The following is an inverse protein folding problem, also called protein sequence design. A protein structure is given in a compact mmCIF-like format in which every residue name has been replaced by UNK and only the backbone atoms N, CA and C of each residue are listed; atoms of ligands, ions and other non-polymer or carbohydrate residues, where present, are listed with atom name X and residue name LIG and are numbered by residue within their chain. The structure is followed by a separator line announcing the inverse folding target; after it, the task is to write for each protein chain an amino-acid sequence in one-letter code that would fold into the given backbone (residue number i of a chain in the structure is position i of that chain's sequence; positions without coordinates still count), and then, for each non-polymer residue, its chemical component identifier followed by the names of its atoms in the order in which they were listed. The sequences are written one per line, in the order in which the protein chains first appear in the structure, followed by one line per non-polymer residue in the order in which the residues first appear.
data_IF_701253725675
#
_entry.id   IF_701253725675
#
_cell.length_a   1.000
_cell.length_b   1.000
_cell.length_c   1.000
_cell.angle_alpha   90.00
_cell.angle_beta   90.00
_cell.angle_gamma   90.00
#
_symmetry.space_group_name_H-M   'P 1'
#
loop_
_entity.id
_entity.type
_entity.pdbx_description
1 polymer ?
#
# COMPACT_ATOMS: atom_id res chain seq x y z
N UNK A 1 -34.72 5.58 -2.21
CA UNK A 1 -33.07 5.44 -2.15
C UNK A 1 -32.08 5.12 -1.07
N UNK A 2 -32.91 4.14 -0.03
CA UNK A 2 -32.76 2.64 -0.07
C UNK A 2 -31.31 2.32 -0.36
N UNK A 3 -30.37 1.33 1.26
CA UNK A 3 -29.68 0.50 0.97
C UNK A 3 -28.59 0.99 1.10
N UNK A 4 -27.96 1.14 2.84
CA UNK A 4 -27.31 0.55 2.78
C UNK A 4 -25.37 0.11 2.10
N UNK A 5 -25.67 1.35 2.07
CA UNK A 5 -23.43 1.62 1.72
C UNK A 5 -23.19 0.10 2.97
N UNK A 6 -23.25 -0.90 2.58
CA UNK A 6 -22.46 -1.66 3.68
C UNK A 6 -21.07 -1.32 3.84
N UNK A 7 -20.74 -0.68 5.30
CA UNK A 7 -20.03 0.47 5.22
C UNK A 7 -18.47 -0.98 5.30
N UNK A 8 -17.56 -0.59 4.05
CA UNK A 8 -16.60 -1.84 3.72
C UNK A 8 -15.70 -0.27 4.52
N UNK A 9 -14.58 -1.18 5.20
CA UNK A 9 -13.39 -0.45 5.82
C UNK A 9 -12.47 -1.56 5.83
N UNK A 10 -11.90 -0.74 4.49
CA UNK A 10 -10.67 -1.84 3.96
C UNK A 10 -9.56 -1.33 4.69
N UNK A 11 -8.09 -2.33 4.21
CA UNK A 11 -6.72 -1.83 5.04
C UNK A 11 -6.16 -1.09 3.86
N UNK A 12 -5.88 -0.11 4.31
CA UNK A 12 -4.85 0.93 3.24
C UNK A 12 -3.50 0.56 3.63
N UNK A 13 -2.91 0.00 3.29
CA UNK A 13 -1.09 -0.69 3.06
C UNK A 13 -0.47 0.58 2.49
N UNK A 14 0.37 1.42 3.06
CA UNK A 14 1.62 1.92 2.33
C UNK A 14 3.43 1.31 2.85
N UNK A 15 3.62 0.90 1.74
CA UNK A 15 5.01 0.54 1.77
C UNK A 15 6.05 1.37 1.01
N UNK A 16 5.42 2.67 0.61
CA UNK A 16 6.65 3.60 0.25
C UNK A 16 6.87 4.66 1.56
N UNK A 17 8.33 4.06 1.46
CA UNK A 17 9.09 4.73 2.48
C UNK A 17 9.45 6.12 2.37
N UNK A 18 9.41 6.45 0.85
CA UNK A 18 9.71 8.31 0.74
C UNK A 18 8.63 8.88 0.32
N UNK A 19 7.91 8.46 0.22
CA UNK A 19 6.14 9.30 -0.28
C UNK A 19 5.26 8.94 0.28
N UNK A 20 5.36 7.70 1.62
CA UNK A 20 4.14 7.16 2.19
C UNK A 20 3.68 7.97 2.95
N UNK A 21 1.59 8.21 3.07
CA UNK A 21 1.02 9.34 3.11
C UNK A 21 0.39 8.73 4.71
N UNK A 22 0.84 7.50 5.19
CA UNK A 22 0.22 7.22 6.69
C UNK A 22 1.27 7.95 8.19
N UNK A 23 2.39 8.39 7.23
CA UNK A 23 3.32 9.04 8.87
C UNK A 23 4.56 9.83 8.21
N UNK A 24 5.42 9.95 9.03
CA UNK A 24 6.95 10.71 8.46
C UNK A 24 7.23 9.48 7.54
N UNK A 25 8.30 10.53 6.32
CA UNK A 25 9.06 9.63 5.53
C UNK A 25 10.04 8.67 6.51
N UNK A 26 10.30 7.68 5.74
CA UNK A 26 11.44 6.43 6.56
C UNK A 26 10.09 5.39 6.83
N UNK A 27 8.70 5.46 6.95
CA UNK A 27 7.88 4.57 7.31
C UNK A 27 7.04 3.50 6.59
N UNK A 28 7.06 2.50 7.18
CA UNK A 28 5.66 2.19 6.25
C UNK A 28 4.63 1.54 7.65
N UNK A 29 3.63 1.51 6.96
CA UNK A 29 2.41 1.22 7.84
C UNK A 29 1.02 0.90 7.35
N UNK A 30 0.13 0.75 8.19
CA UNK A 30 -1.36 0.48 7.51
C UNK A 30 -2.14 1.06 8.78
N UNK A 31 -3.92 0.89 7.69
CA UNK A 31 -4.61 1.60 8.35
C UNK A 31 -5.93 1.76 8.14
N UNK A 32 -7.27 0.88 8.87
CA UNK A 32 -8.27 0.82 8.44
C UNK A 32 -9.04 2.30 7.54
N UNK A 33 -9.86 2.56 6.55
CA UNK A 33 -10.54 3.50 6.04
C UNK A 33 -12.25 3.12 6.58
N UNK A 34 -12.28 3.93 7.90
CA UNK A 34 -13.99 3.54 8.28
C UNK A 34 -14.87 4.93 7.40
N UNK A 35 -14.15 5.62 7.08
CA UNK A 35 -14.78 7.06 7.01
C UNK A 35 -13.79 7.61 5.16
N UNK A 36 -14.94 7.95 4.37
CA UNK A 36 -14.50 8.70 2.63
C UNK A 36 -13.72 9.47 3.64
N UNK A 37 -12.30 9.90 2.77
CA UNK A 37 -11.37 10.58 2.66
C UNK A 37 -11.93 12.23 2.51
N UNK A 38 -11.60 13.28 3.67
CA UNK A 38 -11.44 14.10 3.21
C UNK A 38 -10.87 15.12 2.24
N UNK A 39 -11.84 15.92 1.73
CA UNK A 39 -11.06 16.27 0.21
C UNK A 39 -9.44 17.55 0.50
N UNK A 40 -9.56 18.16 1.90
CA UNK A 40 -8.48 18.66 2.51
C UNK A 40 -7.80 18.11 3.18
N UNK A 41 -8.49 17.04 4.28
CA UNK A 41 -7.60 16.48 5.53
C UNK A 41 -7.09 15.17 4.75
N UNK A 42 -7.58 14.66 3.60
CA UNK A 42 -6.92 13.78 3.61
C UNK A 42 -7.47 12.25 4.35
N UNK A 43 -7.08 11.28 4.83
CA UNK A 43 -7.20 10.05 5.62
C UNK A 43 -7.33 10.75 7.06
N UNK A 44 -8.87 10.52 7.36
CA UNK A 44 -8.68 10.00 8.80
C UNK A 44 -8.10 9.39 9.42
N UNK A 45 -6.96 9.92 10.00
CA UNK A 45 -5.74 8.93 10.91
C UNK A 45 -6.11 8.40 12.29
N UNK A 46 -6.77 7.37 12.21
CA UNK A 46 -7.49 6.69 13.10
C UNK A 46 -6.46 5.72 13.33
N UNK A 47 -5.78 5.54 14.50
CA UNK A 47 -5.12 4.25 15.38
C UNK A 47 -4.38 3.70 13.72
N UNK A 48 -3.24 4.58 13.10
CA UNK A 48 -2.40 4.10 12.20
C UNK A 48 -1.64 3.10 12.62
N UNK A 49 -0.99 1.40 12.09
CA UNK A 49 -0.01 0.71 12.19
C UNK A 49 1.37 1.50 11.93
N UNK A 50 2.11 1.94 12.41
CA UNK A 50 3.47 1.97 11.83
C UNK A 50 4.51 1.49 12.52
N UNK A 51 5.69 1.42 11.07
CA UNK A 51 6.68 0.69 11.77
C UNK A 51 8.06 1.67 10.89
N UNK A 52 9.06 2.22 11.84
CA UNK A 52 10.21 2.88 11.51
C UNK A 52 11.06 2.14 10.60
N UNK A 53 11.67 2.39 9.33
CA UNK A 53 12.58 1.91 8.93
C UNK A 53 13.86 2.52 9.08
N UNK A 54 13.52 3.93 8.98
CA UNK A 54 14.52 4.99 9.41
C UNK A 54 15.32 5.38 7.88
N UNK A 55 15.19 5.10 6.63
CA UNK A 55 15.72 5.58 5.23
C UNK A 55 14.71 5.51 4.27
N UNK A 56 15.29 6.42 3.68
CA UNK A 56 14.52 7.38 2.53
C UNK A 56 14.38 6.64 1.19
N UNK A 57 14.66 5.90 1.18
CA UNK A 57 14.78 4.59 0.14
C UNK A 57 14.91 3.15 0.47
N UNK A 58 14.49 2.61 -0.12
CA UNK A 58 14.00 1.20 0.57
C UNK A 58 15.46 0.07 -0.30
N UNK A 59 16.12 0.54 -1.29
CA UNK A 59 17.24 0.13 -1.23
C UNK A 59 18.47 0.45 0.15
N UNK A 60 18.39 1.39 0.93
CA UNK A 60 19.53 1.33 1.66
C UNK A 60 19.75 0.21 2.80
N UNK A 61 18.47 -0.29 3.26
CA UNK A 61 18.83 -1.41 3.55
C UNK A 61 17.38 -2.80 3.24
N UNK A 62 17.80 -3.56 2.37
CA UNK A 62 16.98 -4.52 1.86
C UNK A 62 16.38 -5.37 2.93
N UNK A 63 17.21 -6.04 3.51
CA UNK A 63 16.72 -7.05 4.60
C UNK A 63 16.08 -6.57 5.32
N UNK A 64 15.67 -5.36 6.27
CA UNK A 64 15.63 -4.62 6.89
C UNK A 64 13.98 -4.40 6.32
N UNK A 65 13.80 -3.72 5.11
CA UNK A 65 12.71 -3.42 4.92
C UNK A 65 12.10 -4.71 4.23
N UNK A 66 12.43 -5.99 3.64
CA UNK A 66 11.68 -7.27 3.58
C UNK A 66 11.12 -7.45 4.96
N UNK A 67 11.91 -7.16 6.01
CA UNK A 67 11.86 -7.83 7.59
C UNK A 67 10.19 -7.08 7.86
N UNK A 68 10.35 -5.62 7.97
CA UNK A 68 9.52 -4.64 8.13
C UNK A 68 7.95 -5.44 7.18
N UNK A 69 8.05 -5.47 5.83
CA UNK A 69 7.11 -5.90 5.22
C UNK A 69 6.44 -7.46 5.58
N UNK A 70 7.35 -7.94 5.78
CA UNK A 70 6.76 -9.47 6.01
C UNK A 70 6.07 -9.73 7.81
N UNK A 71 6.66 -8.21 8.94
CA UNK A 71 5.92 -8.12 9.90
C UNK A 71 4.44 -7.01 9.96
N UNK A 72 4.57 -6.26 8.92
CA UNK A 72 3.49 -5.74 8.63
C UNK A 72 2.20 -6.55 8.13
N UNK A 73 2.82 -7.76 7.00
CA UNK A 73 1.54 -8.24 6.39
C UNK A 73 0.91 -9.42 7.34
N UNK A 74 2.16 -9.85 8.53
CA UNK A 74 1.36 -10.49 9.91
C UNK A 74 0.28 -9.92 10.25
N UNK A 75 1.04 -8.91 10.92
CA UNK A 75 0.35 -7.90 12.00
C UNK A 75 -1.61 -7.71 11.31
N UNK A 76 -0.89 -7.31 9.72
CA UNK A 76 -2.57 -6.96 9.16
C UNK A 76 -3.47 -8.54 9.02
N UNK A 77 -2.89 -9.44 8.48
CA UNK A 77 -3.62 -10.49 8.64
C UNK A 77 -4.46 -10.79 10.31
N UNK A 78 -3.61 -10.92 11.00
CA UNK A 78 -4.21 -11.05 12.45
C UNK A 78 -4.85 -9.62 12.78
N UNK A 79 -5.07 -8.80 12.08
CA UNK A 79 -5.88 -7.79 12.22
C UNK A 79 -7.41 -8.12 11.54
N UNK A 80 -7.08 -8.93 10.50
CA UNK A 80 -8.58 -9.32 9.53
C UNK A 80 -9.09 -10.31 10.00
N UNK A 81 -8.59 -11.18 10.85
CA UNK A 81 -9.06 -12.41 11.91
C UNK A 81 -9.85 -11.62 12.68
N UNK A 82 -9.31 -10.93 13.60
CA UNK A 82 -10.17 -10.41 14.36
C UNK A 82 -11.29 -9.60 14.29
N UNK A 83 -11.10 -8.40 12.84
CA UNK A 83 -12.52 -8.26 12.37
C UNK A 83 -13.05 -7.94 11.07
N UNK A 84 -14.19 -9.17 11.21
CA UNK A 84 -15.31 -9.62 9.88
C UNK A 84 -15.28 -8.11 8.97
N UNK A 85 -15.64 -6.78 9.52
CA UNK A 85 -15.72 -5.91 8.25
C UNK A 85 -14.48 -5.61 7.26
N UNK A 86 -13.15 -5.94 8.19
CA UNK A 86 -12.12 -5.14 7.79
C UNK A 86 -11.62 -6.85 6.61
N UNK A 87 -12.11 -8.00 7.13
CA UNK A 87 -11.96 -9.26 6.47
C UNK A 87 -12.77 -9.00 4.89
N UNK A 88 -13.99 -8.78 4.87
CA UNK A 88 -14.88 -8.70 4.39
C UNK A 88 -14.26 -7.46 2.77
N UNK A 89 -13.91 -6.61 3.32
CA UNK A 89 -13.65 -5.24 2.72
C UNK A 89 -12.20 -5.19 1.98
N UNK A 90 -11.29 -6.23 2.33
CA UNK A 90 -9.74 -6.49 1.66
C UNK A 90 -8.92 -6.00 1.96
N UNK A 91 -7.72 -5.27 1.51
CA UNK A 91 -6.71 -4.80 1.74
C UNK A 91 -6.26 -4.21 0.34
N UNK A 92 -5.96 -2.92 0.39
CA UNK A 92 -5.50 -1.82 -0.60
C UNK A 92 -3.69 -1.44 -0.36
N UNK A 93 -2.74 -2.10 -0.96
CA UNK A 93 -1.18 -1.49 -0.55
C UNK A 93 -0.77 -0.31 -2.03
N UNK A 94 -0.35 0.19 -1.70
CA UNK A 94 0.51 1.01 -2.38
C UNK A 94 2.21 1.06 -1.90
N UNK A 95 2.63 0.74 -3.21
CA UNK A 95 4.26 0.42 -3.27
C UNK A 95 4.98 1.73 -3.77
N UNK A 96 6.51 1.33 -3.11
CA UNK A 96 7.71 2.20 -3.66
C UNK A 96 7.19 2.14 -5.72
N UNK A 97 7.92 3.10 -6.43
CA UNK A 97 8.01 3.33 -7.61
C UNK A 97 9.08 2.69 -7.83
N UNK A 98 10.23 1.97 -7.54
CA UNK A 98 11.29 1.26 -7.73
C UNK A 98 11.16 -0.33 -7.83
N UNK A 99 11.05 -0.34 -9.40
CA UNK A 99 10.41 -1.29 -10.17
C UNK A 99 11.63 -2.27 -10.56
N UNK A 100 12.77 -2.37 -10.85
CA UNK A 100 14.01 -2.37 -11.21
C UNK A 100 15.37 -3.31 -10.39
N UNK A 101 15.17 -4.37 -10.91
CA UNK A 101 16.42 -5.25 -9.80
C UNK A 101 16.02 -5.32 -8.79
N UNK A 102 16.64 -4.83 -7.40
CA UNK A 102 16.42 -5.18 -6.32
C UNK A 102 14.68 -5.07 -5.72
N UNK A 103 14.27 -3.68 -6.37
CA UNK A 103 12.89 -3.28 -6.26
C UNK A 103 12.06 -4.09 -7.03
N UNK A 104 11.83 -4.89 -7.72
CA UNK A 104 11.51 -6.14 -8.62
C UNK A 104 11.27 -7.12 -7.38
N UNK A 105 12.46 -7.83 -7.04
CA UNK A 105 12.33 -8.54 -6.07
C UNK A 105 11.29 -8.23 -4.59
N UNK A 106 11.44 -7.01 -4.16
CA UNK A 106 11.07 -6.60 -3.11
C UNK A 106 9.71 -6.48 -3.61
N UNK A 107 9.27 -6.41 -4.62
CA UNK A 107 7.48 -6.50 -5.33
C UNK A 107 7.07 -7.65 -5.10
N UNK A 108 8.04 -8.26 -5.67
CA UNK A 108 7.45 -9.82 -5.43
C UNK A 108 7.01 -10.80 -3.79
N UNK A 109 8.50 -10.04 -3.22
CA UNK A 109 8.31 -10.38 -1.48
C UNK A 109 7.20 -9.94 -1.33
N UNK A 110 6.91 -8.36 -1.42
CA UNK A 110 4.96 -7.52 -1.32
C UNK A 110 4.15 -8.65 -1.58
N UNK A 111 4.05 -8.96 -2.36
CA UNK A 111 2.89 -10.02 -2.99
C UNK A 111 2.93 -11.25 -2.43
N UNK A 112 4.23 -11.94 -2.14
CA UNK A 112 3.97 -13.04 -1.66
C UNK A 112 3.61 -12.94 0.16
N UNK A 113 4.35 -12.16 0.56
CA UNK A 113 3.93 -11.97 2.19
C UNK A 113 2.70 -10.94 2.40
N UNK A 114 1.82 -10.97 1.40
CA UNK A 114 0.59 -10.41 1.42
C UNK A 114 -0.51 -11.00 0.67
N UNK A 115 -0.22 -12.35 0.42
CA UNK A 115 -1.01 -13.50 -0.55
C UNK A 115 -1.72 -12.50 -1.45
N UNK A 116 -1.36 -12.26 -2.25
CA UNK A 116 -2.81 -10.98 -3.08
C UNK A 116 -3.23 -11.90 -4.43
N UNK A 117 -4.43 -11.44 -4.59
CA UNK A 117 -5.03 -11.58 -5.66
C UNK A 117 -5.04 -11.12 -6.82
N UNK A 118 -4.88 -9.87 -6.81
CA UNK A 118 -4.95 -8.83 -7.40
C UNK A 118 -4.01 -7.80 -7.76
N UNK A 119 -3.25 -7.74 -8.68
CA UNK A 119 -2.25 -6.68 -9.45
C UNK A 119 -2.36 -5.71 -10.21
N UNK A 120 -2.87 -4.64 -9.87
CA UNK A 120 -2.85 -3.43 -10.65
C UNK A 120 -1.57 -3.15 -11.31
N UNK A 121 -0.86 -3.01 -12.28
CA UNK A 121 0.19 -2.47 -12.90
C UNK A 121 0.00 -1.18 -13.71
N UNK A 122 0.36 -0.25 -13.63
CA UNK A 122 -0.07 1.40 -14.27
C UNK A 122 1.14 1.85 -15.11
N UNK A 123 0.62 1.95 -16.18
CA UNK A 123 1.68 2.25 -17.23
C UNK A 123 3.18 2.04 -17.56
N UNK A 124 3.04 0.72 -17.39
CA UNK A 124 4.42 -0.08 -17.30
C UNK A 124 4.41 -1.48 -18.14
N UNK A 125 4.25 -1.57 -18.95
CA UNK A 125 4.07 -3.16 -20.07
C UNK A 125 5.40 -4.20 -19.54
N UNK A 126 6.45 -3.26 -19.41
CA UNK A 126 7.67 -4.16 -19.40
C UNK A 126 7.75 -4.70 -17.79
N UNK A 127 6.75 -4.12 -16.86
CA UNK A 127 6.77 -4.98 -15.64
C UNK A 127 5.85 -5.88 -15.51
N UNK A 128 4.66 -5.31 -16.13
CA UNK A 128 3.73 -6.15 -16.57
C UNK A 128 3.82 -7.54 -16.92
N UNK A 129 4.86 -7.65 -18.19
CA UNK A 129 4.85 -8.74 -18.61
C UNK A 129 5.87 -9.67 -17.44
N UNK A 130 6.61 -9.38 -17.01
CA UNK A 130 7.77 -9.18 -15.93
C UNK A 130 6.94 -10.69 -14.72
N UNK A 131 6.08 -9.94 -14.28
CA UNK A 131 4.92 -10.08 -13.49
C UNK A 131 4.01 -11.37 -13.92
N UNK A 132 3.50 -10.80 -14.69
CA UNK A 132 2.88 -12.56 -15.53
C UNK A 132 3.59 -13.54 -16.00
N UNK A 133 4.98 -13.55 -16.22
CA UNK A 133 5.96 -14.59 -16.09
C UNK A 133 6.26 -15.24 -14.72
N UNK A 134 6.29 -14.20 -13.92
CA UNK A 134 7.16 -14.49 -12.26
C UNK A 134 6.32 -14.82 -11.85
N UNK A 135 5.15 -14.29 -11.46
CA UNK A 135 3.93 -14.97 -10.33
C UNK A 135 3.37 -15.96 -11.22
N UNK A 136 2.83 -16.86 -10.34
CA UNK A 136 1.86 -17.84 -9.79
C UNK A 136 0.28 -17.40 -10.93
N UNK A 137 -0.03 -18.14 -11.43
CA UNK A 137 -2.07 -18.40 -12.71
C UNK A 137 -3.14 -17.67 -11.49
N UNK A 138 -3.20 -18.00 -10.34
CA UNK A 138 -3.96 -17.84 -8.76
C UNK A 138 -3.99 -16.23 -8.78
N UNK A 139 -2.31 -15.34 -9.49
CA UNK A 139 -2.83 -13.50 -9.22
C UNK A 139 -3.06 -13.49 -10.21
N UNK A 140 -3.97 -12.99 -10.47
CA UNK A 140 -4.84 -11.72 -11.55
C UNK A 140 -3.91 -10.39 -11.45
N UNK A 141 -2.88 -10.60 -13.10
CA UNK A 141 -2.48 -8.86 -13.48
C UNK A 141 -2.94 -8.54 -14.34
N UNK A 142 -3.03 -7.18 -14.05
CA UNK A 142 -3.93 -6.07 -14.97
C UNK A 142 -3.38 -4.77 -15.03
N UNK A 143 -3.38 -4.59 -16.45
CA UNK A 143 -2.65 -3.16 -17.00
C UNK A 143 -3.31 -2.16 -17.21
N UNK A 144 -3.58 -1.01 -16.63
CA UNK A 144 -3.98 0.23 -16.79
C UNK A 144 -3.10 1.40 -17.18
N UNK A 145 -3.17 1.81 -18.03
CA UNK A 145 -2.94 3.70 -18.53
C UNK A 145 -2.81 4.15 -16.95
N UNK A 146 -1.95 5.30 -17.45
CA UNK A 146 -2.34 6.48 -16.28
C UNK A 146 -3.39 7.74 -17.06
N UNK A 147 -3.62 8.49 -15.89
CA UNK A 147 -4.87 8.95 -16.66
C UNK A 147 -3.87 10.28 -17.15
N UNK A 148 -4.80 10.74 -17.93
CA UNK A 148 -4.56 12.28 -18.68
C UNK A 148 -4.14 13.08 -17.63
N UNK A 149 -4.07 13.40 -16.68
CA UNK A 149 -4.00 14.36 -15.66
C UNK A 149 -2.67 14.15 -14.87
N UNK A 150 -2.39 12.69 -14.51
CA UNK A 150 -0.99 12.84 -13.80
C UNK A 150 0.29 13.25 -14.42
N UNK A 151 0.61 14.43 -13.83
CA UNK A 151 2.24 14.91 -14.51
C UNK A 151 3.20 14.08 -13.78
N UNK A 152 4.45 14.31 -14.51
CA UNK A 152 5.80 13.70 -13.80
C UNK A 152 6.23 14.48 -13.12
N UNK A 153 6.38 14.28 -11.61
CA UNK A 153 7.23 15.26 -10.72
C UNK A 153 8.62 15.17 -11.06
N UNK A 154 9.27 15.89 -11.89
CA UNK A 154 10.38 15.99 -11.97
C UNK A 154 10.86 17.02 -10.52
N UNK A 155 12.05 16.69 -10.18
CA UNK A 155 12.68 16.72 -8.72
C UNK A 155 13.36 18.39 -9.03
N UNK A 156 12.73 18.83 -10.11
CA UNK A 156 13.54 20.14 -10.43
C UNK A 156 12.14 20.98 -10.25
N UNK A 157 11.24 21.20 -10.13
CA UNK A 157 10.39 22.24 -10.55
C UNK A 157 8.63 22.42 -9.04
N UNK A 158 9.49 21.63 -7.96
CA UNK A 158 9.56 21.59 -6.63
C UNK A 158 10.46 21.75 -5.92
N UNK A 159 10.75 22.19 -4.85
CA UNK A 159 11.86 22.64 -4.22
C UNK A 159 12.11 21.35 -3.78
N UNK A 160 12.73 20.56 -4.10
CA UNK A 160 13.00 19.22 -3.70
C UNK A 160 11.49 18.43 -3.22
N UNK A 161 12.16 17.07 -3.49
CA UNK A 161 11.23 16.16 -2.59
C UNK A 161 11.14 16.00 -0.89
N UNK A 162 12.27 16.32 -0.48
CA UNK A 162 11.98 16.80 0.76
C UNK A 162 11.66 18.29 1.17
N UNK A 163 11.38 18.80 0.24
CA UNK A 163 10.31 19.97 1.04
C UNK A 163 8.84 19.64 1.06
N UNK A 164 8.34 18.41 0.45
CA UNK A 164 7.10 17.74 0.63
C UNK A 164 7.30 16.76 1.73
N UNK A 165 8.52 16.94 2.03
CA UNK A 165 8.01 15.22 3.05
C UNK A 165 8.75 16.67 4.44
N UNK A 166 9.01 17.37 4.39
CA UNK A 166 9.57 18.52 5.42
C UNK A 166 8.05 18.54 5.77
N UNK A 167 6.69 19.87 4.51
CA UNK A 167 5.38 19.55 5.12
C UNK A 167 4.90 18.71 5.88
N UNK A 168 5.01 17.40 5.25
CA UNK A 168 4.44 15.82 5.83
C UNK A 168 5.10 16.08 7.49
N UNK A 169 5.96 16.73 7.58
CA UNK A 169 6.57 16.20 9.26
C UNK A 169 6.09 17.32 9.73
N UNK A 170 5.57 18.48 9.49
CA UNK A 170 5.32 19.45 10.23
C UNK A 170 3.84 19.82 10.18
N UNK A 171 3.03 18.79 9.44
CA UNK A 171 1.76 18.59 9.03
C UNK A 171 1.42 17.28 10.33
N UNK A 172 2.06 15.94 10.34
CA UNK A 172 1.81 15.17 11.26
C UNK A 172 2.33 15.76 12.80
N UNK A 173 3.10 16.68 12.88
CA UNK A 173 3.64 17.12 14.32
C UNK A 173 2.24 18.19 14.57
N UNK A 174 1.50 18.76 13.85
CA UNK A 174 0.74 20.46 13.89
C UNK A 174 -0.49 20.48 13.48
N UNK A 175 -0.69 19.40 13.13
CA UNK A 175 -1.87 18.90 12.53
C UNK A 175 -2.30 19.83 11.14
N UNK A 176 -3.53 19.72 9.96
CA UNK A 176 -3.62 19.95 9.26
C UNK A 176 -4.23 21.43 8.76
N UNK A 177 -3.92 22.83 8.27
CA UNK A 177 -4.92 23.66 7.89
C UNK A 177 -5.39 23.71 6.11
N UNK A 178 -3.82 22.99 5.54
CA UNK A 178 -3.63 23.54 4.26
C UNK A 178 -3.58 21.68 3.55
N UNK A 179 -4.09 20.91 2.98
CA UNK A 179 -3.99 19.81 2.22
C UNK A 179 -3.97 19.91 0.75
N UNK A 180 -2.36 20.21 0.24
CA UNK A 180 -2.29 19.49 -1.08
C UNK A 180 -2.21 18.04 -1.49
N UNK A 181 -3.19 17.96 -1.88
CA UNK A 181 -3.56 16.33 -2.35
C UNK A 181 -2.80 16.21 -3.78
N UNK A 182 -1.39 15.67 -3.71
CA UNK A 182 -0.32 15.39 -4.41
C UNK A 182 -0.50 13.92 -4.97
N UNK A 183 -1.24 13.27 -5.51
CA UNK A 183 -1.75 11.63 -6.10
C UNK A 183 -0.33 11.82 -6.82
N UNK A 184 0.68 11.57 -5.88
CA UNK A 184 2.00 10.61 -6.85
C UNK A 184 1.99 8.88 -7.08
N UNK A 185 2.33 9.07 -8.54
CA UNK A 185 1.77 8.00 -9.22
C UNK A 185 1.85 6.43 -8.29
N UNK A 186 0.76 5.87 -8.20
CA UNK A 186 0.56 4.48 -8.00
C UNK A 186 1.65 3.88 -8.34
N UNK A 187 2.18 2.96 -8.31
CA UNK A 187 2.66 2.19 -9.66
C UNK A 187 2.52 0.71 -9.29
N UNK A 188 1.97 -0.10 -8.39
CA UNK A 188 1.04 -1.20 -8.39
C UNK A 188 0.12 -0.95 -6.96
N UNK A 189 -1.19 -1.14 -7.77
CA UNK A 189 -2.50 -0.91 -6.38
C UNK A 189 -2.62 -2.39 -6.32
N UNK A 190 -2.12 -3.25 -5.28
CA UNK A 190 -2.10 -4.70 -4.87
C UNK A 190 -3.74 -4.80 -3.80
N UNK A 191 -4.98 -5.33 -4.61
CA UNK A 191 -6.10 -5.72 -3.71
C UNK A 191 -6.30 -7.45 -3.45
N UNK A 192 -6.51 -7.71 -2.46
CA UNK A 192 -6.77 -8.95 -1.95
C UNK A 192 -8.73 -8.63 -1.87
N UNK A 193 -9.86 -9.03 -2.60
CA UNK A 193 -10.82 -9.74 -2.31
C UNK A 193 -11.21 -10.80 -1.60
N UNK A 194 -11.23 -10.35 -0.81
CA UNK A 194 -11.96 -12.05 0.00
C UNK A 194 -13.56 -11.79 -0.10
N UNK A 195 -13.90 -12.47 -0.95
CA UNK A 195 -15.08 -12.87 -0.92
C UNK A 195 -15.91 -14.40 -0.62
N UNK A 196 -16.06 -15.12 0.44
CA UNK A 196 -17.25 -16.13 1.01
C UNK A 196 -16.54 -17.76 -0.26
N UNK A 197 -15.65 -18.30 1.01
CA UNK A 197 -15.77 -19.87 1.03
C UNK A 197 -14.90 -20.07 2.61
N UNK A 198 -13.43 -19.49 2.15
CA UNK A 198 -12.37 -20.10 2.71
C UNK A 198 -11.77 -19.34 4.36
N UNK A 199 -11.88 -19.15 5.20
CA UNK A 199 -11.17 -19.32 6.66
C UNK A 199 -11.23 -20.58 7.36
N UNK A 200 -11.97 -21.87 5.98
CA UNK A 200 -12.51 -22.91 6.45
C UNK A 200 -11.61 -24.42 6.12
N UNK A 201 -10.38 -24.00 5.43
CA UNK A 201 -9.45 -25.02 5.33
C UNK A 201 -8.15 -24.77 5.88
N UNK A 202 -7.55 -23.93 6.25
CA UNK A 202 -5.86 -24.09 6.38
C UNK A 202 -5.53 -23.91 7.90
N UNK A 203 -6.64 -23.96 8.80
CA UNK A 203 -6.05 -24.97 10.13
C UNK A 203 -5.99 -26.30 10.09
N UNK A 204 -5.72 -26.39 8.45
CA UNK A 204 -5.34 -28.27 8.80
C UNK A 204 -4.25 -28.74 8.64
N UNK A 205 -3.43 -28.28 8.40
CA UNK A 205 -1.49 -28.52 7.79
C UNK A 205 -0.83 -27.86 9.12
N UNK A 206 -1.34 -27.91 10.29
CA UNK A 206 -0.21 -27.34 11.61
C UNK A 206 -0.35 -28.59 12.44
N UNK A 207 -0.63 -29.80 11.91
CA UNK A 207 -0.64 -31.18 12.68
C UNK A 207 -0.93 -32.59 11.34
N UNK A 208 0.27 -32.99 11.05
CA UNK A 208 0.72 -34.03 10.49
C UNK A 208 2.18 -34.09 10.14
#
# INVERSE_FOLDING_TARGET
MSEEQRQKEPIYVDLDVGQGQLSIPGTIGAMAIERPTDVEEGFSQVCPLIYHYGYKEPGSNVMLYNLLVTKLAQTVAERMEANRQNAVSGVIINTCGWVKGQGYQMLIHAAKAFEVDLIIVLDQERLYNELVRDLPETVKVVFQPKSGGVTFICSIEIPNASHKQFLKTDCFLMGTEEGHLMLLAVHVIVFIPLNDSMYRASKFILES
#
